data_IF_100150015706
#
_entry.id   IF_100150015706
#
_cell.length_a   1.000
_cell.length_b   1.000
_cell.length_c   1.000
_cell.angle_alpha   90.00
_cell.angle_beta   90.00
_cell.angle_gamma   90.00
#
_symmetry.space_group_name_H-M   'P 1'
#
loop_
_entity.id
_entity.type
_entity.pdbx_description
1 polymer ?
#
# COMPACT_ATOMS: atom_id res chain seq x y z
N UNK A 1 -11.43 28.70 25.53
CA UNK A 1 -10.73 27.39 25.56
C UNK A 1 -11.32 26.30 24.81
N UNK A 2 -11.07 26.28 23.64
CA UNK A 2 -11.03 24.98 22.52
C UNK A 2 -9.87 25.21 22.13
N UNK A 3 -8.94 24.40 22.26
CA UNK A 3 -7.96 23.76 20.89
C UNK A 3 -8.28 23.37 19.95
N UNK A 4 -8.65 24.04 18.85
CA UNK A 4 -9.01 23.37 17.88
C UNK A 4 -7.39 22.61 17.10
N UNK A 5 -6.77 21.38 17.83
CA UNK A 5 -6.02 20.44 17.44
C UNK A 5 -6.42 19.86 16.06
N UNK A 6 -5.95 20.62 14.69
CA UNK A 6 -5.98 20.43 13.57
C UNK A 6 -4.33 19.36 13.13
N UNK A 7 -4.55 18.89 14.19
CA UNK A 7 -3.64 17.28 13.91
C UNK A 7 -4.66 16.28 13.74
N UNK A 8 -5.48 16.91 12.83
CA UNK A 8 -6.21 15.80 12.75
C UNK A 8 -5.53 14.75 11.90
N UNK A 9 -6.00 13.63 12.81
CA UNK A 9 -5.65 11.96 12.23
C UNK A 9 -5.66 11.56 10.87
N UNK A 10 -4.53 11.70 10.00
CA UNK A 10 -4.67 11.67 8.25
C UNK A 10 -5.66 9.93 8.67
N UNK A 11 -6.78 9.60 8.27
CA UNK A 11 -7.41 8.47 7.43
C UNK A 11 -6.28 7.78 6.76
N UNK A 12 -5.95 6.30 7.21
CA UNK A 12 -5.15 5.32 6.31
C UNK A 12 -5.36 5.17 4.83
N UNK A 13 -7.02 5.30 4.84
CA UNK A 13 -7.39 5.14 2.91
C UNK A 13 -6.34 6.48 2.04
N UNK A 14 -6.78 7.74 2.64
CA UNK A 14 -5.91 8.91 2.04
C UNK A 14 -4.42 8.86 2.14
N UNK A 15 -3.82 8.42 2.94
CA UNK A 15 -2.19 8.30 2.79
C UNK A 15 -2.27 7.13 2.36
N UNK A 16 -2.52 5.96 1.85
CA UNK A 16 -1.93 4.94 0.48
C UNK A 16 -2.51 5.56 -0.36
N UNK A 17 -3.81 6.44 -1.02
CA UNK A 17 -4.43 7.01 -1.94
C UNK A 17 -3.02 7.82 -2.49
N UNK A 18 -2.45 8.50 -1.58
CA UNK A 18 -1.47 9.70 -1.75
C UNK A 18 0.00 8.73 -1.99
N UNK A 19 0.32 7.54 -1.19
CA UNK A 19 1.27 7.28 -1.51
C UNK A 19 1.19 6.67 -3.21
N UNK A 20 0.08 5.82 -3.61
CA UNK A 20 -0.55 4.96 -4.72
C UNK A 20 -0.55 6.00 -6.34
N UNK A 21 -0.60 7.72 -5.65
CA UNK A 21 -1.20 8.67 -6.64
C UNK A 21 -0.09 8.58 -8.24
N UNK A 22 -0.65 8.13 -9.44
CA UNK A 22 -0.34 7.80 -10.51
C UNK A 22 -0.49 6.29 -10.82
N UNK A 23 0.17 5.57 -9.49
CA UNK A 23 0.43 3.66 -9.57
C UNK A 23 -1.12 3.26 -9.40
N UNK A 24 -1.98 3.50 -9.13
CA UNK A 24 -3.46 2.93 -8.70
C UNK A 24 -3.72 3.33 -10.36
N UNK A 25 -4.00 4.40 -10.93
CA UNK A 25 -4.69 4.62 -12.23
C UNK A 25 -3.89 3.87 -13.23
N UNK A 26 -2.81 3.71 -13.03
CA UNK A 26 -2.72 2.38 -14.53
C UNK A 26 -3.60 1.14 -14.46
N UNK A 27 -4.49 1.09 -13.22
CA UNK A 27 -5.28 -0.26 -13.41
C UNK A 27 -6.42 0.42 -14.41
N UNK A 28 -6.76 -0.32 -15.72
CA UNK A 28 -7.52 -0.12 -16.43
C UNK A 28 -8.92 -0.64 -15.74
N UNK A 29 -9.00 -1.64 -15.56
CA UNK A 29 -10.38 -1.90 -14.51
C UNK A 29 -10.43 -2.03 -12.83
N UNK A 30 -11.52 -1.89 -12.09
CA UNK A 30 -11.46 -1.82 -10.98
C UNK A 30 -11.08 -2.93 -10.34
N UNK A 31 -11.15 -4.15 -10.82
CA UNK A 31 -10.05 -5.57 -10.26
C UNK A 31 -8.06 -5.15 -10.37
N UNK A 32 -7.85 -4.78 -11.44
CA UNK A 32 -6.53 -4.10 -11.92
C UNK A 32 -6.20 -2.93 -10.61
N UNK A 33 -7.33 -2.30 -10.55
CA UNK A 33 -6.72 -1.11 -9.37
C UNK A 33 -6.80 -1.92 -7.96
N UNK A 34 -7.67 -2.79 -7.50
CA UNK A 34 -8.29 -3.32 -5.89
C UNK A 34 -6.63 -4.11 -6.09
N UNK A 35 -5.83 -3.99 -7.50
CA UNK A 35 -4.35 -5.57 -6.99
C UNK A 35 -3.18 -4.48 -6.93
N UNK A 36 -3.53 -3.49 -7.36
CA UNK A 36 -2.51 -2.17 -7.23
C UNK A 36 -2.59 -1.86 -5.55
N UNK A 37 -3.73 -1.89 -5.37
CA UNK A 37 -3.93 -1.10 -4.12
C UNK A 37 -3.43 -2.07 -2.93
N UNK A 38 -3.75 -3.58 -3.27
CA UNK A 38 -3.07 -4.15 -2.57
C UNK A 38 -1.31 -4.80 -2.42
N UNK A 39 -1.11 -3.90 -3.44
CA UNK A 39 0.67 -4.21 -3.53
C UNK A 39 1.04 -2.77 -2.65
N UNK A 40 0.73 -1.67 -2.94
CA UNK A 40 0.91 -0.39 -2.24
C UNK A 40 0.41 -0.27 -0.53
N UNK A 41 -0.62 -1.09 0.08
CA UNK A 41 -0.98 -2.23 1.36
C UNK A 41 0.04 -3.10 1.60
N UNK A 42 0.55 -3.88 0.88
CA UNK A 42 1.91 -4.82 1.62
C UNK A 42 3.19 -4.07 1.28
N UNK A 43 3.56 -2.79 0.64
CA UNK A 43 4.92 -2.39 0.55
C UNK A 43 4.84 -1.21 1.77
N UNK A 44 3.14 -0.99 1.95
CA UNK A 44 3.02 -0.23 3.21
C UNK A 44 3.99 -0.72 4.59
N UNK A 45 3.24 -2.03 4.86
CA UNK A 45 3.26 -2.95 5.93
C UNK A 45 4.71 -3.17 6.31
N UNK A 46 5.58 -3.45 4.81
CA UNK A 46 6.99 -3.93 5.01
C UNK A 46 7.70 -2.83 5.44
N UNK A 47 7.29 -1.56 4.91
CA UNK A 47 8.02 0.22 5.32
C UNK A 47 7.67 0.41 6.66
N UNK A 48 6.48 -0.39 7.97
CA UNK A 48 6.03 -0.14 8.70
C UNK A 48 7.30 -1.16 9.72
N UNK A 49 8.05 -2.30 9.04
CA UNK A 49 8.67 -3.24 10.31
C UNK A 49 10.34 -2.50 10.13
N UNK A 50 10.44 -2.94 11.29
CA UNK A 50 11.89 -2.40 11.62
C UNK A 50 13.42 -3.07 9.80
N UNK A 51 13.70 -1.79 10.14
CA UNK A 51 14.73 -1.89 8.66
C UNK A 51 15.80 -3.37 8.64
N UNK A 52 16.14 -3.91 9.68
CA UNK A 52 16.52 -5.08 10.21
C UNK A 52 15.48 -6.65 9.41
N UNK A 53 14.73 -6.31 9.37
CA UNK A 53 13.25 -7.25 8.57
C UNK A 53 12.70 -7.04 7.42
N UNK A 54 12.84 -5.65 6.91
CA UNK A 54 12.76 -5.39 5.59
C UNK A 54 13.06 -6.26 4.54
N UNK A 55 14.50 -6.71 3.99
CA UNK A 55 14.90 -7.78 3.67
C UNK A 55 14.44 -8.87 3.39
N UNK A 56 14.21 -9.42 4.38
CA UNK A 56 12.84 -10.70 4.30
C UNK A 56 11.72 -10.76 3.79
N UNK A 57 11.19 -9.92 4.40
CA UNK A 57 9.49 -9.20 3.86
C UNK A 57 9.45 -9.32 2.81
N UNK A 58 10.61 -8.37 1.85
CA UNK A 58 10.22 -8.19 0.69
C UNK A 58 10.59 -9.69 0.08
N UNK A 59 11.44 -10.27 0.30
CA UNK A 59 11.72 -11.64 -0.39
C UNK A 59 10.50 -12.39 -0.23
N UNK A 60 9.61 -12.40 0.65
CA UNK A 60 8.56 -13.55 1.04
C UNK A 60 7.60 -12.83 0.19
N UNK A 61 7.46 -11.18 0.04
CA UNK A 61 6.08 -10.92 -0.82
C UNK A 61 6.44 -11.21 -2.46
N UNK A 62 7.73 -10.88 -2.63
CA UNK A 62 8.16 -11.95 -3.93
C UNK A 62 7.85 -13.18 -4.55
N UNK A 63 8.24 -13.57 -3.31
CA UNK A 63 7.61 -15.58 -3.29
C UNK A 63 6.10 -15.70 -3.38
N UNK A 64 5.18 -14.96 -2.44
CA UNK A 64 4.09 -15.13 -2.94
C UNK A 64 3.49 -14.41 -4.29
N UNK A 65 4.09 -13.56 -4.88
CA UNK A 65 3.82 -12.84 -6.24
C UNK A 65 3.98 -13.53 -6.67
N UNK A 66 5.22 -14.39 -7.05
CA UNK A 66 5.20 -15.55 -7.80
C UNK A 66 4.35 -16.46 -7.94
N UNK A 67 3.94 -17.31 -6.65
CA UNK A 67 3.29 -18.42 -6.59
C UNK A 67 1.64 -17.80 -6.61
N UNK A 68 1.19 -16.87 -6.88
CA UNK A 68 -0.07 -16.15 -7.05
C UNK A 68 0.12 -15.87 -8.41
N UNK A 69 0.86 -15.56 -9.50
CA UNK A 69 1.01 -15.60 -10.75
C UNK A 69 2.09 -16.31 -11.78
N UNK A 70 1.16 -17.83 -11.48
CA UNK A 70 1.62 -19.25 -12.11
C UNK A 70 1.95 -18.52 -13.97
N UNK A 71 3.07 -18.47 -14.44
CA UNK A 71 3.57 -18.44 -15.81
C UNK A 71 4.19 -17.02 -15.94
N UNK A 72 4.13 -16.32 -14.99
CA UNK A 72 4.41 -14.89 -14.94
C UNK A 72 5.57 -14.50 -14.21
N UNK A 73 6.45 -15.45 -14.12
CA UNK A 73 7.41 -15.76 -13.22
C UNK A 73 9.00 -14.09 -13.90
N UNK A 74 8.71 -13.75 -14.85
CA UNK A 74 9.15 -12.81 -15.56
C UNK A 74 9.22 -11.75 -15.33
N UNK A 75 7.54 -11.29 -14.46
CA UNK A 75 7.03 -9.56 -14.22
C UNK A 75 7.62 -9.87 -12.66
N UNK A 76 8.03 -10.77 -12.06
CA UNK A 76 8.62 -10.68 -10.63
C UNK A 76 9.40 -9.41 -10.49
N UNK A 77 10.70 -9.01 -11.44
CA UNK A 77 11.85 -8.13 -11.25
C UNK A 77 10.88 -6.71 -11.17
N UNK A 78 10.31 -6.44 -11.91
CA UNK A 78 9.30 -5.66 -11.80
C UNK A 78 8.69 -5.08 -10.81
N UNK A 79 7.96 -6.20 -10.37
CA UNK A 79 7.48 -5.99 -9.08
C UNK A 79 8.38 -5.77 -7.75
N UNK A 80 9.03 -6.71 -7.70
CA UNK A 80 10.18 -5.78 -6.85
C UNK A 80 10.57 -4.52 -7.07
N UNK A 81 10.75 -4.10 -8.08
CA UNK A 81 11.42 -2.37 -8.23
C UNK A 81 10.45 -1.83 -7.77
N UNK A 82 9.09 -2.09 -8.35
CA UNK A 82 7.72 -0.50 -7.39
C UNK A 82 7.52 -1.27 -6.34
N UNK A 83 7.55 -2.35 -5.54
CA UNK A 83 7.45 -2.87 -4.01
C UNK A 83 8.82 -1.80 -3.48
N UNK A 84 10.06 -1.51 -4.06
CA UNK A 84 11.10 -0.78 -3.32
C UNK A 84 10.68 0.93 -3.56
N UNK A 85 10.52 1.49 -4.73
CA UNK A 85 9.84 2.24 -4.70
C UNK A 85 9.02 2.74 -4.13
N UNK A 86 7.57 2.29 -3.89
CA UNK A 86 6.58 2.42 -2.83
C UNK A 86 6.83 2.18 -1.32
N UNK A 87 7.93 1.83 -0.97
CA UNK A 87 9.03 1.27 0.27
C UNK A 87 9.06 2.83 0.52
N UNK A 88 10.41 3.21 -0.42
CA UNK A 88 10.88 4.22 -0.09
C UNK A 88 10.19 6.02 0.10
N UNK A 89 8.68 6.00 -1.04
CA UNK A 89 8.36 7.18 -1.25
C UNK A 89 7.04 6.95 0.50
N UNK A 90 6.44 5.54 0.84
CA UNK A 90 6.26 5.71 2.33
C UNK A 90 7.07 6.45 3.14
N UNK A 91 8.21 5.69 2.90
CA UNK A 91 8.94 6.29 4.33
C UNK A 91 9.70 7.89 4.09
N UNK A 92 9.23 8.22 2.77
CA UNK A 92 9.55 9.66 2.62
C UNK A 92 8.05 10.70 3.20
N UNK A 93 6.66 10.32 3.01
CA UNK A 93 5.87 10.98 2.64
C UNK A 93 5.46 10.90 4.63
N UNK A 94 5.17 9.60 4.79
CA UNK A 94 4.94 8.88 6.29
C UNK A 94 5.69 8.55 7.29
N UNK A 95 6.79 9.26 7.58
CA UNK A 95 7.96 8.48 7.96
C UNK A 95 7.73 7.98 9.65
N UNK A 96 6.93 8.54 10.23
CA UNK A 96 5.86 8.69 11.58
C UNK A 96 4.75 7.22 11.80
N UNK A 97 4.25 7.09 10.42
CA UNK A 97 2.99 6.18 10.66
C UNK A 97 3.55 4.73 10.79
N UNK A 98 2.55 4.55 11.61
CA UNK A 98 2.92 2.98 12.28
C UNK A 98 1.61 2.20 12.49
N UNK A 99 1.18 1.87 11.28
CA UNK A 99 -0.29 1.53 11.17
C UNK A 99 -0.17 0.16 10.46
N UNK A 100 -0.55 -1.45 10.26
CA UNK A 100 -0.60 -2.57 9.71
C UNK A 100 -1.92 -2.03 9.28
N UNK A 101 -2.19 -2.76 7.52
CA UNK A 101 -2.81 -2.42 6.81
C UNK A 101 -3.98 -3.88 6.71
N UNK A 102 -4.92 -4.34 7.26
CA UNK A 102 -4.97 -5.48 7.24
C UNK A 102 -5.79 -6.05 6.14
N UNK A 103 -6.77 -4.91 5.59
CA UNK A 103 -7.22 -5.31 4.41
C UNK A 103 -8.01 -4.28 3.61
N UNK A 104 -8.20 -4.31 2.22
CA UNK A 104 -8.26 -2.83 1.76
C UNK A 104 -9.31 -2.73 0.44
N UNK A 105 -10.13 -2.22 -0.07
CA UNK A 105 -11.41 -2.50 -0.97
C UNK A 105 -11.69 -1.60 -1.69
N UNK A 106 -11.79 -1.62 -3.15
CA UNK A 106 -12.56 -0.14 -4.01
C UNK A 106 -13.88 -0.33 -3.73
N UNK A 107 -14.88 0.51 -3.52
CA UNK A 107 -16.31 0.78 -3.53
C UNK A 107 -16.58 1.76 -4.68
N UNK A 108 -17.94 2.01 -4.66
CA UNK A 108 -18.50 3.06 -5.13
C UNK A 108 -19.53 3.06 -4.23
N UNK A 109 -19.68 5.15 -3.62
CA UNK A 109 -21.11 5.45 -3.45
C UNK A 109 -20.88 6.72 -4.09
N UNK A 110 -22.11 7.17 -4.53
CA UNK A 110 -22.35 8.65 -4.74
C UNK A 110 -21.65 8.80 -6.33
N UNK A 111 -21.66 7.76 -7.34
CA UNK A 111 -20.99 7.39 -8.88
C UNK A 111 -19.50 7.65 -8.48
N UNK A 112 -19.11 7.47 -7.49
CA UNK A 112 -17.34 7.92 -6.64
C UNK A 112 -16.66 6.67 -6.50
N UNK A 113 -16.12 5.79 -7.17
CA UNK A 113 -14.86 5.08 -6.27
C UNK A 113 -14.27 5.87 -5.11
N UNK A 114 -14.38 4.94 -3.92
CA UNK A 114 -14.32 5.23 -2.78
C UNK A 114 -13.23 3.82 -1.73
N UNK A 115 -11.87 4.03 -1.40
CA UNK A 115 -11.02 3.36 -0.83
C UNK A 115 -11.33 3.01 0.58
N UNK A 116 -11.83 2.15 0.94
CA UNK A 116 -12.29 1.27 2.54
C UNK A 116 -10.67 0.87 3.01
N UNK A 117 -10.18 0.71 4.21
CA UNK A 117 -8.92 0.40 5.03
C UNK A 117 -9.15 -0.19 5.83
N UNK A 118 -8.97 -1.77 6.17
CA UNK A 118 -9.22 -2.07 7.98
C UNK A 118 -7.71 -2.16 8.07
N UNK A 119 -7.49 -1.23 9.55
CA UNK A 119 -5.96 -1.03 9.96
C UNK A 119 -6.07 -1.50 11.19
N UNK A 120 -4.58 -1.69 11.86
CA UNK A 120 -4.47 -1.89 13.56
C UNK A 120 -3.14 -1.17 13.47
N UNK A 121 -3.28 -0.40 14.74
CA UNK A 121 -1.90 0.30 15.62
C UNK A 121 -1.00 -0.47 16.30
N UNK A 122 0.28 -0.57 15.87
CA UNK A 122 1.61 -1.08 16.20
C UNK A 122 2.28 -0.43 17.18
#
# INVERSE_FOLDING_TARGET
MFESSTDAKKKISQMLVKLGEGYIQMGATRELRENYLRTLATAWNIACLDPKLRAKAMRDAVSKFIEANPGKEHEASCYEEDMKKLIQRKLKLFPRSRVQVVDVKIFEEDDQEKVAVLSLRI
#
